data_IF_923146832399
#
_entry.id   IF_923146832399
#
_cell.length_a   1.000
_cell.length_b   1.000
_cell.length_c   1.000
_cell.angle_alpha   90.00
_cell.angle_beta   90.00
_cell.angle_gamma   90.00
#
_symmetry.space_group_name_H-M   'P 1'
#
loop_
_entity.id
_entity.type
_entity.pdbx_description
1 polymer ?
#
# COMPACT_ATOMS: atom_id res chain seq x y z
N UNK A 1 -77.33 24.08 -38.59
CA UNK A 1 -78.40 25.04 -37.39
C UNK A 1 -78.07 23.79 -36.77
N UNK A 2 -79.47 23.01 -36.85
CA UNK A 2 -80.00 22.34 -35.44
C UNK A 2 -79.07 20.86 -35.38
N UNK A 3 -78.47 20.08 -36.62
CA UNK A 3 -77.51 19.26 -36.84
C UNK A 3 -76.41 19.56 -36.35
N UNK A 4 -75.92 20.61 -36.38
CA UNK A 4 -74.28 20.97 -36.04
C UNK A 4 -74.47 21.21 -34.68
N UNK A 5 -75.74 21.57 -33.94
CA UNK A 5 -75.76 21.71 -32.41
C UNK A 5 -75.87 20.34 -31.80
N UNK A 6 -76.19 19.57 -32.51
CA UNK A 6 -76.42 18.07 -31.96
C UNK A 6 -75.36 17.10 -31.95
N UNK A 7 -74.34 17.53 -32.66
CA UNK A 7 -73.30 17.38 -33.09
C UNK A 7 -72.43 17.53 -32.01
N UNK A 8 -71.57 18.66 -31.67
CA UNK A 8 -71.04 19.49 -31.08
C UNK A 8 -71.52 18.78 -29.40
N UNK A 9 -72.87 18.31 -29.44
CA UNK A 9 -73.09 18.45 -28.15
C UNK A 9 -72.67 16.81 -27.72
N UNK A 10 -72.97 16.08 -28.71
CA UNK A 10 -72.78 14.65 -28.34
C UNK A 10 -70.96 14.33 -28.40
N UNK A 11 -70.65 15.38 -28.90
CA UNK A 11 -69.02 15.37 -29.07
C UNK A 11 -68.62 15.84 -27.60
N UNK A 12 -69.53 16.72 -26.74
CA UNK A 12 -68.94 17.24 -25.71
C UNK A 12 -69.29 15.99 -24.66
N UNK A 13 -70.66 15.55 -24.77
CA UNK A 13 -71.23 14.55 -23.89
C UNK A 13 -70.28 13.18 -24.02
N UNK A 14 -69.51 12.58 -24.75
CA UNK A 14 -68.57 11.48 -25.32
C UNK A 14 -67.45 11.91 -24.69
N UNK A 15 -66.81 13.16 -24.97
CA UNK A 15 -65.62 13.66 -24.32
C UNK A 15 -65.80 13.70 -22.61
N UNK A 16 -66.99 14.08 -22.18
CA UNK A 16 -67.17 13.95 -20.20
C UNK A 16 -67.41 12.72 -19.64
N UNK A 17 -67.97 12.25 -20.37
CA UNK A 17 -67.75 10.56 -20.85
C UNK A 17 -66.85 9.72 -20.22
N UNK A 18 -65.98 10.16 -21.62
CA UNK A 18 -64.39 9.77 -20.96
C UNK A 18 -63.72 10.53 -20.24
N UNK A 19 -63.97 11.56 -20.03
CA UNK A 19 -63.21 12.17 -18.16
C UNK A 19 -63.97 11.43 -17.29
N UNK A 20 -65.31 11.46 -17.31
CA UNK A 20 -65.34 10.66 -16.07
C UNK A 20 -65.08 9.16 -15.84
N UNK A 21 -65.13 8.45 -16.85
CA UNK A 21 -64.46 7.13 -16.73
C UNK A 21 -62.62 7.19 -16.75
N UNK A 22 -62.03 7.94 -17.07
CA UNK A 22 -61.10 8.54 -16.62
C UNK A 22 -60.84 8.57 -15.29
N UNK A 23 -61.65 9.67 -14.98
CA UNK A 23 -61.43 9.77 -13.11
C UNK A 23 -62.65 8.86 -12.22
N UNK A 24 -62.83 7.96 -12.62
CA UNK A 24 -63.36 6.62 -12.04
C UNK A 24 -62.27 5.97 -11.77
N UNK A 25 -61.48 5.69 -12.83
CA UNK A 25 -60.08 4.56 -12.92
C UNK A 25 -58.70 5.48 -12.35
N UNK A 26 -58.50 6.37 -12.54
CA UNK A 26 -57.76 7.54 -11.26
C UNK A 26 -58.25 7.29 -10.04
N UNK A 27 -59.55 7.41 -9.87
CA UNK A 27 -60.27 7.40 -8.19
C UNK A 27 -59.85 5.85 -7.83
N UNK A 28 -59.88 4.63 -8.68
CA UNK A 28 -59.75 3.13 -8.11
C UNK A 28 -58.22 2.90 -8.38
N UNK A 29 -57.57 3.59 -8.90
CA UNK A 29 -56.20 3.30 -8.93
C UNK A 29 -55.42 4.19 -7.62
N UNK A 30 -56.15 5.04 -7.46
CA UNK A 30 -55.33 5.75 -5.92
C UNK A 30 -56.18 5.11 -4.81
N UNK A 31 -57.24 4.51 -4.80
CA UNK A 31 -57.67 3.59 -3.91
C UNK A 31 -56.88 2.33 -3.43
N UNK A 32 -56.74 1.70 -4.89
CA UNK A 32 -55.62 0.47 -5.15
C UNK A 32 -54.39 1.01 -3.74
N UNK A 33 -53.81 2.21 -4.38
CA UNK A 33 -52.50 2.32 -3.83
C UNK A 33 -52.59 2.40 -2.64
N UNK A 34 -53.53 3.58 -2.46
CA UNK A 34 -53.41 3.79 -0.63
C UNK A 34 -53.84 2.46 0.18
N UNK A 35 -55.09 1.06 -0.58
CA UNK A 35 -55.08 0.21 0.68
C UNK A 35 -53.36 -0.87 0.44
N UNK A 36 -52.54 -0.83 -0.61
CA UNK A 36 -51.05 -1.64 -0.63
C UNK A 36 -50.65 -0.87 0.67
N UNK A 37 -50.39 0.56 0.40
CA UNK A 37 -49.59 1.62 0.99
C UNK A 37 -50.25 1.07 2.62
N UNK A 38 -51.11 1.27 2.75
CA UNK A 38 -51.45 0.56 4.59
C UNK A 38 -51.79 -0.78 4.75
N UNK A 39 -51.41 -1.69 3.88
CA UNK A 39 -51.24 -3.11 4.00
C UNK A 39 -49.70 -3.42 4.52
N UNK A 40 -48.84 -2.61 3.81
CA UNK A 40 -47.45 -2.61 3.81
C UNK A 40 -47.24 -1.80 5.42
N UNK A 41 -47.62 -0.83 5.47
CA UNK A 41 -47.13 -0.22 6.66
C UNK A 41 -47.82 -1.07 8.01
N UNK A 42 -48.85 -1.89 8.04
CA UNK A 42 -49.32 -2.68 8.99
C UNK A 42 -48.58 -3.94 9.31
N UNK A 43 -48.36 -4.24 7.80
CA UNK A 43 -47.22 -5.21 7.88
C UNK A 43 -45.90 -5.33 8.61
N UNK A 44 -45.01 -3.96 8.45
CA UNK A 44 -44.18 -3.37 8.86
C UNK A 44 -44.42 -3.08 10.27
N UNK A 45 -45.33 -2.23 11.20
CA UNK A 45 -45.74 -2.30 12.41
C UNK A 45 -45.81 -3.15 12.61
N UNK A 46 -46.68 -4.34 12.83
CA UNK A 46 -46.93 -5.53 12.98
C UNK A 46 -45.38 -6.50 13.56
N UNK A 47 -44.31 -6.48 12.37
CA UNK A 47 -42.68 -6.61 12.31
C UNK A 47 -41.90 -5.93 13.56
N UNK A 48 -42.25 -5.00 13.28
CA UNK A 48 -41.45 -4.29 14.43
C UNK A 48 -42.15 -4.25 15.97
N UNK A 49 -43.52 -4.15 16.08
CA UNK A 49 -44.06 -4.36 16.97
C UNK A 49 -43.52 -5.99 17.73
N UNK A 50 -43.45 -7.10 17.04
CA UNK A 50 -42.97 -8.47 17.75
C UNK A 50 -42.05 -8.29 17.57
N UNK A 51 -40.85 -7.52 16.96
CA UNK A 51 -39.45 -7.25 17.48
C UNK A 51 -39.43 -6.86 19.30
N UNK A 52 -39.91 -5.72 19.20
CA UNK A 52 -40.22 -5.05 20.39
C UNK A 52 -40.65 -6.03 21.63
N UNK A 53 -41.49 -6.90 21.42
CA UNK A 53 -42.39 -7.69 22.59
C UNK A 53 -40.88 -8.92 22.72
N UNK A 54 -40.40 -9.32 21.45
CA UNK A 54 -39.67 -10.31 21.71
C UNK A 54 -38.10 -9.97 22.75
N UNK A 55 -37.43 -8.78 22.13
CA UNK A 55 -36.33 -8.19 22.63
C UNK A 55 -36.87 -7.62 24.18
N UNK A 56 -38.10 -7.13 24.68
CA UNK A 56 -38.57 -7.18 26.04
C UNK A 56 -38.85 -8.08 26.51
N UNK A 57 -39.25 -9.29 26.23
CA UNK A 57 -39.12 -10.38 26.83
C UNK A 57 -38.00 -10.68 27.57
N UNK A 58 -36.98 -10.61 26.69
CA UNK A 58 -35.58 -11.18 26.60
C UNK A 58 -34.67 -10.33 27.77
N UNK A 59 -35.04 -8.84 27.58
CA UNK A 59 -34.88 -7.77 28.70
C UNK A 59 -35.49 -8.53 30.24
N UNK A 60 -36.47 -8.80 30.61
CA UNK A 60 -37.35 -9.06 31.68
C UNK A 60 -36.84 -10.56 32.29
N UNK A 61 -36.09 -11.00 31.42
CA UNK A 61 -36.16 -12.58 31.39
C UNK A 61 -34.27 -12.24 32.35
N UNK A 62 -33.62 -11.65 31.71
CA UNK A 62 -32.32 -11.08 31.69
C UNK A 62 -32.55 -10.25 33.33
N UNK A 63 -33.43 -9.38 33.25
CA UNK A 63 -33.47 -8.84 34.70
C UNK A 63 -33.74 -9.85 35.77
N UNK A 64 -34.37 -10.71 35.53
CA UNK A 64 -34.78 -11.86 36.38
C UNK A 64 -33.62 -12.63 36.52
N UNK A 65 -33.02 -13.26 35.72
CA UNK A 65 -31.52 -13.87 35.87
C UNK A 65 -30.57 -12.99 37.08
N UNK A 66 -30.28 -11.84 36.75
CA UNK A 66 -29.81 -10.70 37.40
C UNK A 66 -29.80 -10.30 38.57
N UNK A 67 -30.83 -10.60 39.28
CA UNK A 67 -32.01 -10.41 40.70
C UNK A 67 -31.33 -11.78 41.49
N UNK A 68 -31.64 -12.85 40.47
CA UNK A 68 -31.40 -14.48 41.24
C UNK A 68 -29.37 -14.10 41.37
N UNK A 69 -29.10 -13.67 40.61
CA UNK A 69 -27.23 -13.47 41.03
C UNK A 69 -26.89 -13.06 42.26
N UNK A 70 -27.57 -11.50 42.06
CA UNK A 70 -27.48 -10.48 43.50
C UNK A 70 -27.55 -11.09 44.07
N UNK A 71 -29.04 -11.98 44.43
CA UNK A 71 -28.86 -12.50 46.01
C UNK A 71 -27.95 -13.53 46.08
N UNK A 72 -27.56 -14.49 45.64
CA UNK A 72 -27.03 -15.53 45.56
C UNK A 72 -25.48 -14.52 45.94
N UNK A 73 -25.00 -13.63 45.23
CA UNK A 73 -23.46 -12.89 45.85
C UNK A 73 -23.74 -12.65 47.27
N UNK A 74 -25.35 -11.94 47.51
CA UNK A 74 -25.31 -11.04 48.95
C UNK A 74 -25.41 -12.41 49.84
N UNK A 75 -25.44 -13.72 49.84
CA UNK A 75 -25.45 -14.98 50.36
C UNK A 75 -24.20 -15.63 50.24
N UNK A 76 -23.49 -15.30 49.63
CA UNK A 76 -21.89 -16.08 49.21
C UNK A 76 -21.20 -14.93 50.39
N UNK A 77 -21.51 -13.20 50.24
CA UNK A 77 -20.88 -12.45 50.82
C UNK A 77 -20.89 -12.49 52.58
N UNK A 78 -22.29 -12.97 52.58
CA UNK A 78 -22.79 -13.85 54.57
C UNK A 78 -21.84 -14.49 54.69
N UNK A 79 -21.57 -16.19 53.76
CA UNK A 79 -20.81 -17.17 54.14
C UNK A 79 -19.92 -16.90 54.30
N UNK A 80 -19.15 -15.82 53.45
CA UNK A 80 -17.47 -15.53 53.69
C UNK A 80 -17.34 -14.64 54.88
N UNK A 81 -18.30 -13.84 55.63
CA UNK A 81 -17.84 -13.36 56.72
C UNK A 81 -17.90 -14.36 57.55
N UNK A 82 -19.26 -15.40 57.78
CA UNK A 82 -19.40 -16.17 58.98
C UNK A 82 -17.93 -17.20 59.31
N UNK A 83 -17.61 -17.80 57.97
CA UNK A 83 -16.45 -18.84 57.40
C UNK A 83 -15.46 -18.01 58.42
N UNK A 84 -14.67 -16.43 57.82
CA UNK A 84 -13.63 -15.90 58.69
C UNK A 84 -13.88 -15.82 60.21
N UNK A 85 -15.06 -15.51 60.19
CA UNK A 85 -15.13 -15.60 62.03
C UNK A 85 -15.18 -16.97 62.62
N UNK A 86 -15.51 -17.82 62.22
CA UNK A 86 -15.39 -19.65 62.31
C UNK A 86 -14.02 -20.17 62.32
N UNK A 87 -13.27 -19.65 61.29
CA UNK A 87 -11.72 -19.81 61.80
C UNK A 87 -10.87 -19.11 62.18
N UNK A 88 -11.28 -17.64 62.65
CA UNK A 88 -10.41 -16.73 64.14
C UNK A 88 -11.03 -17.98 65.10
N UNK A 89 -12.78 -18.03 65.42
CA UNK A 89 -12.70 -18.49 66.44
C UNK A 89 -11.98 -20.19 67.10
N UNK A 90 -11.43 -20.78 65.78
CA UNK A 90 -11.32 -22.25 65.60
C UNK A 90 -9.28 -21.81 66.33
N UNK A 91 -9.14 -20.70 65.74
CA UNK A 91 -7.95 -20.44 65.73
C UNK A 91 -7.24 -20.00 67.38
N UNK A 92 -8.01 -19.03 67.39
CA UNK A 92 -7.82 -18.63 68.94
C UNK A 92 -8.21 -20.38 70.32
N UNK A 93 -9.32 -20.85 69.73
CA UNK A 93 -9.49 -22.20 70.70
C UNK A 93 -8.00 -22.70 70.58
N UNK A 94 -7.56 -22.94 69.73
CA UNK A 94 -6.03 -23.69 69.46
C UNK A 94 -4.89 -23.50 70.50
N UNK A 95 -4.85 -22.07 69.75
CA UNK A 95 -3.64 -21.47 70.89
C UNK A 95 -4.10 -21.70 72.18
N UNK A 96 -5.48 -21.15 72.60
CA UNK A 96 -5.32 -21.28 74.24
C UNK A 96 -5.31 -22.89 74.99
N UNK A 97 -5.88 -23.85 73.93
CA UNK A 97 -5.41 -25.13 74.29
C UNK A 97 -3.55 -25.51 74.34
N UNK A 98 -3.04 -24.88 73.01
CA UNK A 98 -1.66 -25.08 73.50
C UNK A 98 -1.14 -24.47 74.38
N UNK A 99 -1.83 -23.10 75.01
CA UNK A 99 -1.50 -22.09 75.83
C UNK A 99 -1.68 -23.12 77.41
N UNK A 100 -2.77 -23.60 77.38
CA UNK A 100 -2.79 -24.43 78.79
C UNK A 100 -2.08 -25.85 78.62
N UNK A 101 -1.77 -26.67 77.77
CA UNK A 101 -1.30 -27.66 77.80
C UNK A 101 0.25 -27.08 78.02
N UNK A 102 0.63 -26.63 77.73
CA UNK A 102 2.12 -25.88 78.15
C UNK A 102 2.39 -25.56 79.25
N UNK A 103 1.37 -24.64 79.96
CA UNK A 103 1.34 -24.67 81.28
C UNK A 103 1.22 -25.61 82.64
N UNK A 104 0.60 -26.57 82.15
CA UNK A 104 0.70 -28.03 82.81
C UNK A 104 1.75 -28.89 82.43
N UNK A 105 2.29 -28.98 80.97
CA UNK A 105 3.74 -29.51 80.83
C UNK A 105 5.14 -28.83 81.71
N UNK A 106 4.77 -27.83 81.77
CA UNK A 106 5.76 -26.92 83.02
C UNK A 106 5.42 -26.88 84.16
N UNK A 107 4.19 -27.45 84.40
CA UNK A 107 3.56 -27.35 86.21
C UNK A 107 4.31 -28.65 86.46
N UNK A 108 4.06 -29.84 85.32
CA UNK A 108 4.68 -31.38 85.88
C UNK A 108 5.85 -31.44 85.53
N UNK A 109 7.07 -30.79 85.01
CA UNK A 109 7.95 -30.41 84.87
C UNK A 109 8.84 -30.32 86.63
N UNK A 110 8.03 -29.42 86.96
CA UNK A 110 8.68 -28.13 88.16
C UNK A 110 8.18 -29.03 89.41
N UNK A 111 7.49 -30.21 89.06
CA UNK A 111 6.75 -31.02 90.29
C UNK A 111 7.63 -32.92 90.24
N UNK A 112 8.03 -33.39 88.84
CA UNK A 112 8.75 -34.17 88.77
C UNK A 112 10.58 -33.86 89.23
N UNK A 113 10.84 -32.24 88.89
CA UNK A 113 12.19 -32.13 89.32
C UNK A 113 12.10 -32.00 91.10
N UNK A 114 11.42 -31.49 91.50
CA UNK A 114 10.95 -31.56 93.27
C UNK A 114 11.44 -33.03 93.52
N UNK A 115 10.33 -33.71 93.14
CA UNK A 115 10.33 -35.61 93.40
C UNK A 115 11.80 -35.89 93.32
N UNK A 116 12.07 -35.84 92.09
CA UNK A 116 13.45 -36.19 91.72
C UNK A 116 14.51 -35.74 92.93
N UNK A 117 14.67 -34.62 92.79
CA UNK A 117 15.96 -33.86 93.86
C UNK A 117 15.49 -34.37 95.16
N UNK A 118 14.41 -35.02 95.96
CA UNK A 118 13.85 -34.83 97.67
C UNK A 118 14.58 -36.69 97.11
N UNK A 119 13.99 -37.97 95.87
CA UNK A 119 14.32 -38.77 96.28
C UNK A 119 16.08 -38.89 95.77
N UNK A 120 16.45 -38.28 95.20
CA UNK A 120 18.39 -38.63 95.31
C UNK A 120 18.60 -38.03 96.64
N UNK A 121 18.14 -37.14 97.41
CA UNK A 121 18.52 -36.82 98.47
C UNK A 121 18.39 -38.13 99.51
N UNK A 122 17.35 -38.57 99.63
CA UNK A 122 17.27 -39.34 100.40
C UNK A 122 18.05 -41.30 100.44
N UNK A 123 18.01 -41.26 99.10
CA UNK A 123 18.76 -42.25 98.29
C UNK A 123 20.31 -41.88 98.36
N UNK A 124 20.84 -40.53 98.48
CA UNK A 124 22.11 -40.46 99.22
C UNK A 124 22.60 -40.53 100.45
N UNK A 125 21.37 -40.55 101.04
CA UNK A 125 21.52 -40.43 102.65
C UNK A 125 21.16 -41.81 102.91
N UNK A 126 20.93 -42.87 102.21
CA UNK A 126 20.11 -44.18 102.97
C UNK A 126 22.02 -44.93 101.94
N UNK A 127 22.40 -44.38 101.04
CA UNK A 127 23.88 -45.21 100.41
C UNK A 127 24.99 -44.67 101.68
N UNK A 128 24.98 -43.47 101.66
CA UNK A 128 26.09 -42.85 102.94
C UNK A 128 26.11 -44.14 104.43
N UNK A 129 24.57 -44.21 104.19
CA UNK A 129 24.64 -45.06 106.16
C UNK A 129 24.84 -46.50 105.63
N UNK A 130 24.46 -46.90 104.22
CA UNK A 130 25.01 -48.56 104.03
C UNK A 130 26.33 -48.47 104.61
N UNK A 131 27.02 -47.52 103.44
CA UNK A 131 28.73 -47.56 102.89
C UNK A 131 29.61 -47.67 104.42
N UNK A 132 28.65 -46.57 105.35
CA UNK A 132 29.23 -46.48 107.10
C UNK A 132 29.37 -47.94 107.50
N UNK A 133 28.27 -48.34 107.51
CA UNK A 133 28.18 -49.76 108.09
C UNK A 133 28.78 -51.00 107.46
N UNK A 134 29.33 -50.63 105.89
CA UNK A 134 30.14 -51.85 105.03
C UNK A 134 31.65 -51.35 105.63
N UNK A 135 31.80 -49.97 105.69
CA UNK A 135 33.49 -49.83 106.15
C UNK A 135 33.65 -50.36 107.86
N UNK A 136 32.72 -49.72 108.54
CA UNK A 136 32.75 -50.45 110.09
C UNK A 136 32.86 -51.84 110.11
N UNK A 137 32.77 -52.74 109.39
CA UNK A 137 32.08 -54.43 109.17
C UNK A 137 33.23 -55.28 108.43
N UNK A 138 34.09 -54.27 107.77
CA UNK A 138 34.67 -54.54 106.41
C UNK A 138 36.20 -54.35 107.29
N UNK A 139 36.36 -52.90 108.28
CA UNK A 139 37.51 -52.70 109.05
C UNK A 139 37.78 -53.60 110.17
N UNK A 140 36.64 -53.83 110.93
CA UNK A 140 36.88 -54.88 111.96
C UNK A 140 37.47 -56.08 111.37
N UNK A 141 36.45 -56.88 110.13
CA UNK A 141 36.96 -57.78 109.73
C UNK A 141 38.50 -58.31 109.75
N UNK A 142 38.89 -56.46 108.56
CA UNK A 142 40.38 -57.12 108.57
C UNK A 142 41.30 -56.58 109.58
N UNK A 143 41.36 -56.15 110.59
CA UNK A 143 41.61 -56.00 111.93
C UNK A 143 41.73 -57.66 112.58
N UNK A 144 41.02 -58.40 112.64
CA UNK A 144 40.71 -59.48 112.96
C UNK A 144 41.78 -60.63 111.92
N UNK A 145 42.26 -60.23 111.04
CA UNK A 145 42.94 -60.72 110.37
C UNK A 145 44.53 -61.32 110.38
N UNK A 146 44.93 -62.77 109.85
CA UNK A 146 46.66 -62.98 110.40
C UNK A 146 47.11 -61.86 108.94
N UNK A 147 48.43 -61.78 109.99
CA UNK A 147 49.57 -61.05 108.74
C UNK A 147 49.66 -61.47 107.57
N UNK A 148 49.25 -62.62 106.84
CA UNK A 148 49.31 -63.06 105.88
C UNK A 148 48.04 -62.83 104.73
N UNK A 149 46.95 -62.52 105.66
CA UNK A 149 45.61 -62.29 104.88
C UNK A 149 45.33 -60.98 104.55
N UNK A 150 46.43 -60.13 106.14
CA UNK A 150 46.31 -58.51 105.78
C UNK A 150 47.17 -58.03 104.48
N UNK A 151 48.46 -59.15 104.11
CA UNK A 151 48.97 -58.72 103.16
C UNK A 151 48.47 -59.28 101.74
N UNK A 152 47.85 -60.43 101.47
CA UNK A 152 47.32 -60.59 99.90
C UNK A 152 45.95 -59.76 99.90
N UNK A 153 45.26 -59.35 101.18
CA UNK A 153 44.29 -58.32 101.10
C UNK A 153 45.18 -57.00 100.31
N UNK A 154 46.15 -56.91 100.52
CA UNK A 154 46.90 -55.11 100.39
C UNK A 154 47.09 -55.61 98.63
N UNK A 155 48.22 -56.22 98.61
CA UNK A 155 47.89 -56.88 96.87
C UNK A 155 46.66 -56.99 95.93
N UNK A 156 45.33 -58.05 96.44
CA UNK A 156 44.11 -57.56 95.94
C UNK A 156 43.44 -56.19 95.49
N UNK A 157 43.71 -55.49 96.82
CA UNK A 157 43.41 -54.07 96.17
C UNK A 157 44.29 -53.30 95.10
N UNK A 158 45.94 -53.14 95.14
CA UNK A 158 46.18 -53.35 94.54
C UNK A 158 45.96 -53.96 93.00
N UNK A 159 45.66 -54.77 92.77
CA UNK A 159 45.09 -55.51 91.78
C UNK A 159 44.05 -55.19 90.96
N UNK A 160 43.03 -54.75 91.70
CA UNK A 160 41.84 -54.01 91.96
C UNK A 160 41.97 -52.94 91.32
N UNK A 161 42.63 -51.93 92.08
CA UNK A 161 42.73 -50.61 91.13
C UNK A 161 43.47 -50.25 90.12
N UNK A 162 44.60 -51.82 89.51
CA UNK A 162 45.11 -51.92 88.10
C UNK A 162 44.00 -52.48 86.97
N UNK A 163 43.44 -52.89 87.62
CA UNK A 163 42.13 -53.74 86.69
C UNK A 163 41.43 -51.92 86.17
N UNK A 164 40.81 -52.13 87.49
CA UNK A 164 40.10 -50.23 87.39
C UNK A 164 40.27 -48.98 86.35
N UNK A 165 41.85 -49.33 86.54
CA UNK A 165 42.64 -48.19 85.39
C UNK A 165 42.74 -48.84 83.92
N UNK A 166 42.72 -49.81 83.76
CA UNK A 166 42.62 -50.27 82.64
C UNK A 166 41.41 -50.98 81.89
N UNK A 167 40.36 -51.20 82.42
CA UNK A 167 39.15 -50.59 82.01
C UNK A 167 38.85 -49.81 81.76
N UNK A 168 38.94 -48.41 82.19
CA UNK A 168 38.92 -47.06 82.40
C UNK A 168 39.54 -46.53 80.65
N UNK A 169 41.04 -46.95 80.41
CA UNK A 169 41.95 -46.63 78.99
C UNK A 169 41.32 -47.45 78.31
N UNK A 170 40.30 -48.93 78.52
CA UNK A 170 39.34 -49.57 77.41
C UNK A 170 38.21 -49.30 77.23
N UNK A 171 37.64 -48.50 77.80
CA UNK A 171 36.13 -47.77 77.42
C UNK A 171 36.69 -46.46 76.85
N UNK A 172 37.79 -45.73 77.27
CA UNK A 172 38.19 -44.54 76.97
C UNK A 172 38.81 -44.82 74.86
N UNK A 173 39.11 -46.14 75.01
CA UNK A 173 39.98 -46.15 73.54
C UNK A 173 38.86 -47.03 72.91
N UNK A 174 37.89 -47.30 73.64
CA UNK A 174 36.66 -48.12 72.84
C UNK A 174 35.17 -46.65 72.26
N UNK A 175 35.25 -45.59 73.17
CA UNK A 175 34.59 -44.31 72.78
C UNK A 175 35.45 -43.52 71.49
N UNK A 176 37.05 -43.79 71.66
CA UNK A 176 37.51 -42.91 70.63
C UNK A 176 37.43 -43.72 68.99
N UNK A 177 37.50 -45.18 68.98
CA UNK A 177 37.00 -46.07 67.93
C UNK A 177 35.96 -45.57 67.49
N UNK A 178 34.65 -45.69 68.30
CA UNK A 178 33.32 -45.57 68.16
C UNK A 178 33.30 -43.81 67.09
N UNK A 179 33.69 -43.04 67.58
CA UNK A 179 33.99 -41.35 67.57
C UNK A 179 34.68 -41.52 65.80
N UNK A 180 35.87 -42.16 65.77
CA UNK A 180 36.57 -42.53 64.58
C UNK A 180 35.59 -43.02 63.37
N UNK A 181 35.10 -44.28 63.83
CA UNK A 181 34.08 -45.18 63.25
C UNK A 181 32.79 -44.04 62.77
N UNK A 182 32.23 -43.34 63.42
CA UNK A 182 31.06 -42.14 63.14
C UNK A 182 31.43 -41.36 62.38
N UNK A 183 33.40 -40.75 62.14
CA UNK A 183 33.66 -39.49 61.43
C UNK A 183 33.90 -40.01 60.25
N UNK A 184 34.45 -41.39 59.99
CA UNK A 184 34.62 -42.34 58.66
C UNK A 184 33.22 -42.50 57.73
N UNK A 185 32.31 -42.96 58.74
CA UNK A 185 31.15 -43.13 58.00
C UNK A 185 30.24 -42.02 57.78
N UNK A 186 30.71 -40.84 58.31
CA UNK A 186 30.09 -39.65 57.76
C UNK A 186 30.57 -38.83 56.51
N UNK A 187 31.74 -38.84 56.52
CA UNK A 187 33.08 -38.65 55.41
C UNK A 187 32.83 -39.20 54.15
N UNK A 188 32.79 -40.80 54.42
CA UNK A 188 32.18 -41.44 53.33
C UNK A 188 30.70 -41.22 52.30
N UNK A 189 29.76 -41.16 53.34
CA UNK A 189 28.52 -40.44 52.74
C UNK A 189 28.45 -38.67 52.08
N UNK A 190 29.20 -38.36 52.60
CA UNK A 190 29.80 -36.74 51.68
C UNK A 190 30.30 -37.42 50.77
N UNK A 191 31.66 -37.77 50.87
CA UNK A 191 32.56 -38.36 49.47
C UNK A 191 31.55 -38.65 48.44
N UNK A 192 30.32 -39.39 48.70
CA UNK A 192 29.59 -40.39 47.37
C UNK A 192 28.84 -38.98 46.93
N UNK A 193 28.23 -38.33 48.04
CA UNK A 193 27.08 -37.04 47.74
C UNK A 193 27.97 -36.09 46.94
N UNK A 194 29.00 -35.90 47.35
CA UNK A 194 30.13 -34.55 46.18
C UNK A 194 30.36 -35.48 44.87
N UNK A 195 30.78 -37.13 44.96
CA UNK A 195 30.92 -37.68 43.97
C UNK A 195 29.79 -37.38 42.82
N UNK A 196 28.48 -37.89 43.00
CA UNK A 196 27.73 -37.76 42.51
C UNK A 196 27.03 -36.61 42.18
N UNK A 197 27.83 -35.03 42.65
CA UNK A 197 27.12 -33.77 42.44
C UNK A 197 27.67 -33.35 41.40
N UNK A 198 29.39 -34.17 41.42
CA UNK A 198 30.26 -33.78 40.88
C UNK A 198 29.85 -34.77 39.03
N UNK A 199 29.41 -35.81 39.07
CA UNK A 199 28.98 -36.55 37.69
C UNK A 199 27.90 -35.22 37.55
N UNK A 200 26.64 -35.12 38.53
CA UNK A 200 25.57 -33.93 37.54
C UNK A 200 26.17 -33.17 37.26
N UNK A 201 27.23 -32.58 37.57
CA UNK A 201 27.70 -30.96 36.95
C UNK A 201 28.63 -31.19 35.84
N UNK A 202 29.14 -32.51 35.48
CA UNK A 202 29.57 -32.90 34.14
C UNK A 202 28.99 -32.75 33.39
N UNK A 203 28.03 -33.27 33.50
CA UNK A 203 27.04 -33.87 32.41
C UNK A 203 25.88 -32.68 31.97
N UNK A 204 25.69 -31.92 32.76
CA UNK A 204 25.18 -30.53 32.46
C UNK A 204 26.39 -29.98 31.92
N UNK A 205 27.53 -29.80 31.92
CA UNK A 205 28.29 -28.97 31.01
C UNK A 205 28.90 -29.61 30.04
N UNK A 206 28.37 -30.85 29.46
CA UNK A 206 28.56 -31.58 28.66
C UNK A 206 27.42 -31.15 27.39
N UNK A 207 25.99 -31.62 28.09
CA UNK A 207 24.76 -31.16 27.58
C UNK A 207 24.76 -29.63 26.60
N UNK A 208 25.33 -28.72 27.72
CA UNK A 208 25.17 -27.23 27.37
C UNK A 208 26.50 -26.89 25.97
N UNK A 209 27.75 -27.61 26.38
CA UNK A 209 28.68 -27.99 24.87
C UNK A 209 28.01 -28.33 23.84
N UNK A 210 27.20 -29.50 23.94
CA UNK A 210 27.08 -30.03 22.52
C UNK A 210 25.56 -29.01 21.65
N UNK A 211 24.80 -28.18 22.92
CA UNK A 211 23.84 -27.42 22.77
C UNK A 211 24.66 -26.78 21.88
N UNK A 212 26.06 -25.87 22.44
CA UNK A 212 26.93 -24.44 22.08
C UNK A 212 27.41 -25.33 20.61
N UNK A 213 28.23 -26.28 20.38
CA UNK A 213 28.64 -26.72 19.23
C UNK A 213 27.71 -26.69 18.34
N UNK A 214 26.29 -27.24 18.34
CA UNK A 214 25.52 -27.13 17.10
C UNK A 214 24.91 -26.26 16.83
N UNK A 215 24.65 -24.96 17.85
CA UNK A 215 24.71 -23.33 17.62
C UNK A 215 25.62 -22.90 16.72
N UNK A 216 26.76 -23.12 17.13
CA UNK A 216 27.86 -22.83 16.21
C UNK A 216 28.32 -23.52 14.72
N UNK A 217 27.79 -24.51 14.93
CA UNK A 217 27.74 -25.04 13.24
C UNK A 217 26.67 -24.48 12.82
N UNK A 218 25.60 -23.93 13.25
CA UNK A 218 24.35 -23.07 12.49
C UNK A 218 24.42 -21.92 12.22
N UNK A 219 25.22 -21.16 12.98
CA UNK A 219 25.93 -19.87 12.57
C UNK A 219 26.81 -20.08 11.71
N UNK A 220 27.77 -20.64 11.45
CA UNK A 220 28.71 -20.86 10.39
C UNK A 220 28.09 -21.27 8.87
N UNK A 221 26.72 -22.34 9.39
CA UNK A 221 26.66 -22.70 8.05
C UNK A 221 25.84 -21.20 7.29
N UNK A 222 24.70 -20.18 8.48
CA UNK A 222 24.17 -18.95 7.92
C UNK A 222 25.34 -18.15 7.33
N UNK A 223 26.38 -17.64 7.93
CA UNK A 223 27.22 -17.05 7.73
C UNK A 223 28.02 -17.47 5.89
N UNK A 224 27.85 -18.88 5.89
CA UNK A 224 28.41 -19.09 4.71
C UNK A 224 27.58 -19.28 3.48
N UNK A 225 26.11 -19.08 3.86
CA UNK A 225 25.54 -19.37 3.08
C UNK A 225 25.02 -17.64 2.01
N UNK A 226 25.06 -16.86 3.28
CA UNK A 226 24.93 -15.14 3.49
C UNK A 226 25.91 -15.00 2.72
N UNK A 227 27.58 -15.40 2.88
CA UNK A 227 28.30 -14.68 2.16
C UNK A 227 28.60 -15.38 0.57
N UNK A 228 28.02 -16.73 0.11
CA UNK A 228 27.46 -17.45 -0.85
C UNK A 228 26.42 -16.17 -1.54
N UNK A 229 25.17 -16.23 -1.39
CA UNK A 229 24.40 -15.19 -1.21
C UNK A 229 24.94 -13.75 -1.87
N UNK A 230 25.90 -12.88 -1.12
CA UNK A 230 26.15 -11.49 -1.25
C UNK A 230 27.25 -11.50 -2.20
N UNK A 231 27.63 -12.83 -2.83
CA UNK A 231 29.11 -13.05 -3.60
C UNK A 231 27.91 -13.05 -4.97
N UNK A 232 26.87 -13.58 -4.71
CA UNK A 232 26.19 -14.35 -6.17
C UNK A 232 25.46 -12.90 -6.53
N UNK A 233 24.72 -11.76 -5.53
CA UNK A 233 24.34 -10.54 -5.98
C UNK A 233 25.76 -10.07 -6.32
N UNK A 234 26.34 -9.37 -5.88
CA UNK A 234 27.47 -8.97 -6.11
C UNK A 234 28.10 -8.92 -7.89
N UNK A 235 27.81 -10.35 -7.98
CA UNK A 235 27.92 -10.89 -9.70
C UNK A 235 27.22 -10.56 -10.75
N UNK A 236 25.62 -10.79 -9.71
CA UNK A 236 24.39 -10.12 -10.47
C UNK A 236 24.73 -8.72 -11.13
N UNK A 237 25.00 -8.04 -9.94
CA UNK A 237 24.88 -5.79 -10.24
C UNK A 237 26.11 -5.47 -11.31
N UNK A 238 27.12 -6.69 -11.16
CA UNK A 238 28.25 -6.49 -12.13
C UNK A 238 27.77 -6.18 -13.55
N UNK A 239 27.16 -7.49 -13.68
CA UNK A 239 26.32 -8.28 -14.93
C UNK A 239 25.44 -7.41 -15.58
N UNK A 240 24.50 -7.12 -14.58
CA UNK A 240 23.80 -5.50 -15.30
C UNK A 240 24.37 -4.46 -15.37
N UNK A 241 25.21 -4.12 -15.03
CA UNK A 241 26.24 -2.69 -15.37
C UNK A 241 26.65 -2.44 -16.15
N UNK A 242 27.36 -3.65 -16.66
CA UNK A 242 28.09 -4.49 -17.86
C UNK A 242 27.10 -4.31 -18.97
N UNK A 243 25.68 -5.19 -18.76
CA UNK A 243 24.69 -5.24 -19.96
C UNK A 243 24.13 -3.52 -20.39
N UNK A 244 23.63 -3.06 -19.43
CA UNK A 244 23.51 -1.43 -19.41
C UNK A 244 24.80 -0.60 -20.27
N UNK A 245 25.83 -0.98 -19.96
CA UNK A 245 26.75 -0.56 -20.85
C UNK A 245 27.21 -0.73 -22.11
N UNK A 246 27.12 -1.76 -22.62
CA UNK A 246 26.53 -2.60 -24.04
C UNK A 246 25.22 -1.70 -24.57
N UNK A 247 24.31 -1.56 -23.77
CA UNK A 247 22.68 -1.28 -24.15
C UNK A 247 23.27 0.52 -24.52
N UNK A 248 23.83 1.27 -23.74
CA UNK A 248 23.86 2.49 -23.72
C UNK A 248 24.75 2.59 -24.85
N UNK A 249 25.72 2.08 -25.39
CA UNK A 249 26.35 2.31 -26.43
C UNK A 249 25.78 1.71 -27.90
N UNK A 250 25.01 1.15 -27.89
CA UNK A 250 24.46 0.39 -28.85
C UNK A 250 23.19 1.92 -28.98
N UNK A 251 23.03 2.19 -28.29
CA UNK A 251 21.73 3.70 -28.41
C UNK A 251 22.49 4.75 -28.75
N UNK A 252 23.39 4.95 -28.26
CA UNK A 252 24.60 5.98 -28.53
C UNK A 252 24.86 6.13 -30.08
N UNK A 253 25.33 4.60 -30.75
CA UNK A 253 25.63 4.28 -32.34
C UNK A 253 24.12 4.70 -32.92
N UNK A 254 23.15 4.22 -32.66
CA UNK A 254 22.05 4.92 -33.30
C UNK A 254 21.57 6.43 -33.66
N UNK A 255 21.53 6.62 -31.95
CA UNK A 255 21.65 8.10 -31.96
C UNK A 255 22.47 8.76 -33.06
N UNK A 256 23.69 8.61 -33.31
CA UNK A 256 24.76 8.87 -34.33
C UNK A 256 24.22 9.05 -35.71
N UNK A 257 23.72 7.77 -36.26
CA UNK A 257 23.66 7.24 -37.28
C UNK A 257 21.68 8.28 -37.58
N UNK A 258 21.00 8.46 -37.02
CA UNK A 258 19.90 9.13 -37.18
C UNK A 258 20.04 10.54 -37.20
N UNK A 259 20.76 11.20 -36.14
CA UNK A 259 21.60 12.73 -36.43
C UNK A 259 22.01 12.56 -38.09
N UNK A 260 22.86 11.62 -38.42
CA UNK A 260 23.38 11.97 -39.75
C UNK A 260 22.36 11.90 -40.66
N UNK A 261 21.51 11.02 -40.95
CA UNK A 261 20.76 10.58 -41.79
C UNK A 261 19.63 12.00 -41.77
N UNK A 262 19.53 12.65 -40.51
CA UNK A 262 18.54 13.92 -40.38
C UNK A 262 19.49 15.06 -40.94
N UNK A 263 20.49 15.02 -41.09
CA UNK A 263 21.43 16.13 -41.45
C UNK A 263 21.63 15.83 -43.27
N UNK A 264 21.37 14.77 -43.59
CA UNK A 264 21.71 14.56 -45.14
C UNK A 264 19.64 14.56 -45.24
N UNK A 265 19.22 14.64 -44.89
CA UNK A 265 17.39 14.70 -45.22
C UNK A 265 17.23 16.99 -45.27
N UNK A 266 17.74 17.30 -43.88
CA UNK A 266 17.93 18.62 -44.18
C UNK A 266 18.25 19.16 -45.12
N UNK A 267 19.32 18.75 -45.96
CA UNK A 267 20.28 19.36 -47.31
C UNK A 267 18.87 18.79 -48.19
N UNK A 268 18.84 17.53 -48.93
CA UNK A 268 17.49 17.55 -49.91
C UNK A 268 16.23 18.50 -49.34
N UNK A 269 15.90 18.55 -48.51
CA UNK A 269 14.80 19.15 -47.70
C UNK A 269 15.13 20.84 -48.53
N UNK A 270 16.19 21.39 -47.95
CA UNK A 270 17.24 22.68 -48.33
C UNK A 270 17.40 22.55 -50.45
N UNK A 271 17.73 22.02 -51.24
CA UNK A 271 17.79 21.89 -52.26
C UNK A 271 16.15 21.89 -52.82
N UNK A 272 15.35 20.86 -52.39
CA UNK A 272 14.03 21.18 -52.69
C UNK A 272 13.33 22.48 -52.54
N UNK A 273 13.44 23.12 -51.48
CA UNK A 273 12.92 24.75 -51.12
C UNK A 273 14.16 25.31 -52.15
N UNK A 274 15.09 25.28 -52.30
CA UNK A 274 15.48 26.34 -53.48
C UNK A 274 14.65 25.90 -54.80
N UNK A 275 14.69 24.75 -55.16
CA UNK A 275 14.15 24.29 -56.57
C UNK A 275 12.91 25.13 -56.76
N UNK A 276 12.13 24.72 -55.65
CA UNK A 276 10.57 25.12 -55.65
C UNK A 276 10.68 26.72 -55.70
N UNK A 277 11.51 27.62 -55.02
CA UNK A 277 11.31 28.75 -55.33
C UNK A 277 12.09 28.95 -57.00
N UNK A 278 13.18 28.86 -57.02
CA UNK A 278 13.12 28.87 -58.51
C UNK A 278 12.69 28.93 -59.39
N UNK A 279 11.30 27.64 -59.48
CA UNK A 279 10.42 27.65 -60.61
C UNK A 279 9.62 28.65 -59.77
N UNK A 280 9.10 28.89 -58.63
CA UNK A 280 8.56 30.00 -58.76
C UNK A 280 8.77 31.58 -59.32
N UNK A 281 10.28 31.79 -58.89
CA UNK A 281 10.91 32.83 -59.56
C UNK A 281 10.89 33.01 -61.10
N UNK A 282 10.90 31.80 -61.91
CA UNK A 282 10.80 31.71 -63.03
C UNK A 282 8.92 32.05 -63.28
N UNK A 283 8.13 31.09 -62.82
CA UNK A 283 7.18 31.15 -62.94
C UNK A 283 6.36 32.59 -62.83
N UNK A 284 6.86 33.60 -61.94
CA UNK A 284 6.59 35.04 -61.74
C UNK A 284 7.30 35.79 -62.79
N UNK A 285 8.66 35.33 -63.48
CA UNK A 285 8.85 36.32 -64.51
C UNK A 285 7.99 35.85 -65.85
N UNK A 286 7.76 34.12 -66.18
CA UNK A 286 6.82 34.01 -67.30
C UNK A 286 5.60 34.87 -67.12
N UNK A 287 4.78 34.88 -65.83
CA UNK A 287 3.69 35.83 -65.72
C UNK A 287 3.41 37.43 -65.60
N UNK A 288 4.94 38.19 -65.55
CA UNK A 288 4.93 39.49 -65.70
C UNK A 288 5.29 39.55 -67.09
N UNK A 289 6.14 38.10 -68.10
CA UNK A 289 6.28 38.66 -69.93
C UNK A 289 4.83 38.81 -70.04
N UNK A 290 4.33 37.75 -69.95
CA UNK A 290 2.43 37.91 -70.66
C UNK A 290 1.90 38.88 -70.17
N UNK A 291 2.19 39.52 -68.80
CA UNK A 291 1.20 40.69 -68.54
C UNK A 291 1.67 41.87 -69.28
N UNK A 292 2.63 42.28 -69.23
CA UNK A 292 3.53 42.78 -70.55
C UNK A 292 3.15 43.01 -71.80
N UNK A 293 3.54 41.55 -72.46
CA UNK A 293 2.74 41.59 -73.52
C UNK A 293 1.32 41.98 -74.04
N UNK A 294 0.43 41.65 -73.01
CA UNK A 294 -0.94 42.17 -73.05
C UNK A 294 -1.00 43.34 -72.83
N UNK A 295 -0.52 44.13 -72.05
CA UNK A 295 -0.30 45.57 -71.99
C UNK A 295 0.02 46.19 -73.38
N UNK A 296 0.77 45.77 -74.10
CA UNK A 296 1.84 46.54 -75.65
C UNK A 296 0.76 46.04 -76.46
N UNK A 297 0.17 45.03 -76.57
CA UNK A 297 -1.02 44.57 -77.56
C UNK A 297 -2.13 45.56 -77.12
N UNK A 298 -2.57 45.61 -75.74
CA UNK A 298 -3.56 46.77 -75.62
C UNK A 298 -3.30 47.90 -76.37
N UNK A 299 -2.50 48.66 -75.28
CA UNK A 299 -1.79 49.79 -76.68
C UNK A 299 -2.19 49.64 -77.99
N UNK A 300 -1.22 48.67 -78.31
CA UNK A 300 -1.18 48.97 -79.84
C UNK A 300 -2.62 48.89 -80.88
N UNK A 301 -3.42 47.92 -79.89
CA UNK A 301 -4.93 48.07 -80.34
C UNK A 301 -5.67 49.27 -80.34
N UNK A 302 -5.40 49.99 -78.92
CA UNK A 302 -5.94 51.27 -78.81
C UNK A 302 -5.04 52.59 -79.86
N UNK A 303 -4.34 51.86 -80.04
CA UNK A 303 -3.77 53.31 -81.65
C UNK A 303 -3.78 53.10 -82.97
N UNK A 304 -3.78 51.39 -83.18
CA UNK A 304 -4.18 50.86 -84.59
C UNK A 304 -5.82 51.14 -84.62
N UNK A 305 -6.68 51.15 -83.20
CA UNK A 305 -8.18 51.89 -83.51
C UNK A 305 -8.13 53.39 -84.33
N UNK A 306 -7.28 53.95 -83.19
CA UNK A 306 -7.59 55.45 -83.65
C UNK A 306 -6.96 56.06 -84.81
N UNK A 307 -5.47 54.83 -85.29
CA UNK A 307 -4.77 55.49 -86.44
C UNK A 307 -5.96 55.18 -87.93
N UNK A 308 -6.96 54.16 -87.77
CA UNK A 308 -7.34 53.36 -88.63
C UNK A 308 -9.06 54.38 -88.50
N UNK A 309 -9.47 55.24 -87.41
CA UNK A 309 -10.17 55.96 -87.34
C UNK A 309 -9.98 57.96 -87.98
N UNK A 310 -8.45 57.51 -87.69
CA UNK A 310 -7.81 58.84 -88.77
C UNK A 310 -8.17 58.93 -90.30
N UNK A 311 -7.58 57.61 -90.72
CA UNK A 311 -7.42 57.29 -92.07
C UNK A 311 -8.52 56.86 -92.94
N UNK A 312 -9.60 56.32 -92.58
CA UNK A 312 -11.11 56.03 -92.90
C UNK A 312 -11.62 57.72 -92.66
N UNK A 313 -11.45 58.65 -91.96
CA UNK A 313 -11.98 59.80 -92.11
C UNK A 313 -11.26 60.88 -93.30
N UNK A 314 -9.78 60.48 -93.07
CA UNK A 314 -8.99 61.55 -94.36
C UNK A 314 -9.33 60.57 -95.82
N UNK A 315 -9.80 59.30 -95.53
CA UNK A 315 -9.96 58.78 -97.21
C UNK A 315 -11.54 59.31 -97.46
N UNK A 316 -12.44 59.02 -96.40
CA UNK A 316 -13.70 59.54 -96.55
C UNK A 316 -13.92 60.87 -97.20
N UNK A 317 -13.32 61.79 -96.63
CA UNK A 317 -12.96 63.39 -96.93
C UNK A 317 -12.09 63.78 -97.84
N UNK A 318 -11.20 62.83 -98.61
CA UNK A 318 -10.69 62.78 -100.09
C UNK A 318 -11.83 62.22 -101.11
N UNK A 319 -12.40 61.42 -101.01
CA UNK A 319 -13.43 60.73 -101.95
C UNK A 319 -14.29 61.99 -102.33
N UNK A 320 -15.32 62.93 -101.08
CA UNK A 320 -15.92 63.78 -100.66
C UNK A 320 -15.44 65.00 -101.46
N UNK A 321 -14.11 64.99 -101.45
CA UNK A 321 -14.14 66.28 -102.58
C UNK A 321 -13.37 65.77 -103.68
N UNK A 322 -13.29 64.77 -103.95
CA UNK A 322 -13.25 64.02 -105.54
C UNK A 322 -14.34 64.50 -106.10
N UNK A 323 -15.45 63.62 -105.29
CA UNK A 323 -16.61 63.78 -105.93
C UNK A 323 -17.24 65.48 -106.15
N UNK A 324 -17.44 65.59 -104.98
CA UNK A 324 -17.46 67.55 -105.48
C UNK A 324 -16.57 68.12 -106.59
N UNK A 325 -15.75 67.90 -107.08
CA UNK A 325 -14.84 68.17 -107.96
C UNK A 325 -15.20 67.75 -109.64
N UNK A 326 -16.17 66.69 -109.39
CA UNK A 326 -17.07 66.15 -110.39
C UNK A 326 -16.24 65.01 -110.78
N UNK A 327 -15.14 63.95 -110.36
CA UNK A 327 -14.24 63.22 -111.16
C UNK A 327 -15.27 61.92 -110.69
N UNK A 328 -16.14 61.47 -109.34
CA UNK A 328 -16.19 60.58 -108.79
C UNK A 328 -17.30 60.79 -108.02
N UNK A 329 -18.52 59.63 -107.92
CA UNK A 329 -19.66 59.80 -107.29
C UNK A 329 -19.60 60.16 -106.24
N UNK A 330 -20.63 60.34 -105.25
CA UNK A 330 -20.27 61.16 -103.67
C UNK A 330 -20.51 59.78 -103.20
N UNK A 331 -19.56 59.74 -101.80
CA UNK A 331 -19.72 58.32 -101.08
C UNK A 331 -20.38 58.45 -100.38
N UNK A 332 -21.31 57.54 -100.12
CA UNK A 332 -21.73 56.59 -98.83
C UNK A 332 -21.69 57.66 -97.42
N UNK A 333 -22.77 58.00 -96.89
CA UNK A 333 -22.28 58.93 -95.48
C UNK A 333 -22.22 57.24 -94.49
N UNK A 334 -20.91 58.04 -93.91
CA UNK A 334 -20.21 56.93 -92.76
C UNK A 334 -19.81 58.38 -91.68
N UNK A 335 -20.14 57.22 -90.45
CA UNK A 335 -20.37 57.52 -89.00
C UNK A 335 -18.88 57.64 -87.95
N UNK A 336 -18.89 58.60 -87.32
CA UNK A 336 -17.37 58.46 -86.86
C UNK A 336 -17.99 59.01 -85.40
N UNK A 337 -18.82 58.97 -85.06
CA UNK A 337 -19.19 59.03 -83.79
C UNK A 337 -19.81 58.29 -82.60
N UNK A 338 -20.04 57.15 -83.37
CA UNK A 338 -20.15 55.68 -82.06
C UNK A 338 -21.74 55.63 -82.07
N UNK A 339 -22.74 56.00 -82.60
CA UNK A 339 -23.82 55.96 -82.23
C UNK A 339 -24.59 54.49 -82.91
N UNK A 340 -25.44 54.39 -81.79
CA UNK A 340 -25.46 53.02 -82.19
C UNK A 340 -26.98 52.32 -82.83
N UNK A 341 -27.34 53.29 -83.51
CA UNK A 341 -28.47 53.02 -84.68
C UNK A 341 -27.95 53.55 -85.68
N UNK A 342 -26.62 54.06 -86.20
CA UNK A 342 -25.85 53.57 -87.56
C UNK A 342 -25.56 53.06 -88.12
N UNK A 343 -26.36 52.68 -89.56
CA UNK A 343 -25.91 51.51 -90.32
C UNK A 343 -24.59 51.14 -91.55
N UNK A 344 -23.46 52.46 -91.07
CA UNK A 344 -22.65 52.15 -91.87
C UNK A 344 -21.69 53.59 -90.88
N UNK A 345 -20.88 53.04 -90.00
CA UNK A 345 -20.24 53.54 -89.24
C UNK A 345 -18.45 52.57 -88.97
N UNK A 346 -18.00 53.68 -88.56
CA UNK A 346 -16.54 52.89 -88.60
C UNK A 346 -15.87 52.14 -87.29
N UNK A 347 -16.78 51.53 -86.67
CA UNK A 347 -16.77 51.65 -85.00
C UNK A 347 -17.89 49.57 -85.31
N UNK A 348 -18.56 50.08 -86.76
CA UNK A 348 -18.79 48.39 -87.00
C UNK A 348 -17.77 47.81 -87.89
N UNK A 349 -16.78 47.94 -88.61
CA UNK A 349 -15.59 47.73 -88.86
C UNK A 349 -14.78 47.09 -87.76
N UNK A 350 -14.57 48.27 -87.01
CA UNK A 350 -13.75 47.73 -86.21
C UNK A 350 -14.18 46.22 -85.10
N UNK A 351 -15.81 46.41 -85.10
CA UNK A 351 -16.46 45.24 -84.13
C UNK A 351 -15.78 44.29 -85.08
N UNK A 352 -16.15 44.19 -86.51
CA UNK A 352 -16.06 43.40 -87.34
C UNK A 352 -14.13 42.63 -87.60
N UNK A 353 -13.16 43.03 -87.50
CA UNK A 353 -12.23 42.72 -87.21
C UNK A 353 -11.97 42.47 -85.91
N UNK A 354 -12.65 42.55 -84.70
CA UNK A 354 -12.78 41.61 -83.40
C UNK A 354 -13.57 40.13 -84.06
N UNK A 355 -14.89 40.14 -84.72
CA UNK A 355 -15.10 39.07 -85.51
C UNK A 355 -14.94 38.25 -86.17
N UNK A 356 -14.17 38.39 -87.01
CA UNK A 356 -12.86 37.47 -87.97
C UNK A 356 -12.79 36.05 -87.57
N UNK A 357 -13.72 35.36 -87.25
CA UNK A 357 -13.10 33.73 -87.27
C UNK A 357 -12.86 32.62 -88.99
N UNK A 358 -12.63 33.37 -89.77
CA UNK A 358 -12.28 33.50 -91.03
C UNK A 358 -10.85 32.54 -91.61
N UNK A 359 -10.21 32.26 -90.62
CA UNK A 359 -8.74 31.48 -91.15
C UNK A 359 -9.03 29.96 -90.34
N UNK A 360 -8.67 29.19 -91.82
CA UNK A 360 -8.52 27.51 -92.23
C UNK A 360 -7.12 27.50 -92.52
N UNK A 361 -6.06 26.90 -91.91
CA UNK A 361 -5.01 26.78 -92.02
C UNK A 361 -3.94 26.83 -90.59
N UNK A 362 -2.65 26.74 -90.94
CA UNK A 362 -1.64 26.78 -90.27
C UNK A 362 -1.54 28.45 -90.25
N UNK A 363 -1.69 29.26 -88.99
CA UNK A 363 -1.67 30.70 -89.05
C UNK A 363 -0.25 30.95 -88.78
N UNK A 364 0.30 32.06 -89.12
CA UNK A 364 1.66 32.31 -88.13
C UNK A 364 1.54 33.26 -87.50
N UNK A 365 2.08 33.88 -86.33
CA UNK A 365 1.59 35.44 -85.29
C UNK A 365 1.57 36.51 -86.19
N UNK A 366 2.57 36.52 -87.28
CA UNK A 366 2.44 37.86 -88.37
C UNK A 366 1.11 38.18 -88.80
N UNK A 367 0.08 37.23 -89.07
CA UNK A 367 -0.84 37.34 -90.47
C UNK A 367 -2.16 37.36 -89.34
N UNK A 368 -2.11 37.59 -88.48
CA UNK A 368 -2.83 37.74 -87.26
C UNK A 368 -3.23 39.70 -86.59
N UNK A 369 -4.64 39.83 -87.04
CA UNK A 369 -4.72 41.51 -85.86
C UNK A 369 -4.27 41.30 -84.71
N UNK A 370 -4.00 42.81 -84.11
CA UNK A 370 -3.83 42.93 -82.69
C UNK A 370 -4.97 42.72 -81.80
N UNK A 371 -6.26 42.80 -82.35
CA UNK A 371 -7.10 41.65 -81.52
C UNK A 371 -7.24 40.34 -81.53
N UNK A 372 -6.71 39.55 -82.49
CA UNK A 372 -6.75 38.33 -82.24
C UNK A 372 -5.46 38.10 -81.64
N UNK A 373 -4.20 38.88 -81.90
CA UNK A 373 -2.98 38.08 -81.42
C UNK A 373 -3.03 38.54 -79.16
N UNK A 374 -3.79 39.53 -79.24
CA UNK A 374 -4.49 40.21 -77.52
C UNK A 374 -5.56 38.79 -77.27
N UNK A 375 -6.14 38.23 -77.72
CA UNK A 375 -6.82 36.58 -77.54
C UNK A 375 -5.91 35.29 -77.29
N UNK A 376 -4.97 35.24 -78.73
CA UNK A 376 -4.11 34.20 -78.45
C UNK A 376 -3.52 34.31 -76.90
N UNK A 377 -2.41 35.73 -76.64
CA UNK A 377 -1.79 35.65 -75.18
C UNK A 377 -2.62 35.67 -73.98
N UNK A 378 -4.40 36.13 -74.28
CA UNK A 378 -4.82 35.76 -72.84
C UNK A 378 -5.33 34.02 -73.03
N UNK A 379 -5.84 33.59 -73.95
CA UNK A 379 -5.75 31.96 -73.93
C UNK A 379 -4.63 31.39 -73.41
N UNK A 380 -3.24 32.05 -73.66
CA UNK A 380 -1.73 31.29 -73.53
C UNK A 380 -1.81 31.33 -71.82
N UNK A 381 -2.02 33.17 -71.43
CA UNK A 381 -2.08 33.29 -69.97
C UNK A 381 -2.94 32.78 -68.91
N UNK A 382 -4.08 32.04 -69.34
CA UNK A 382 -5.37 31.79 -68.64
C UNK A 382 -4.52 29.92 -68.72
N UNK A 383 -4.21 29.81 -69.86
CA UNK A 383 -3.95 28.12 -70.45
C UNK A 383 -2.54 27.82 -69.20
N UNK A 384 -1.67 28.75 -69.20
CA UNK A 384 -0.44 28.49 -67.90
C UNK A 384 -0.83 28.67 -66.71
N UNK A 385 -2.19 29.80 -66.61
CA UNK A 385 -2.26 29.56 -65.16
C UNK A 385 -3.28 28.37 -64.98
N UNK A 386 -3.05 27.59 -65.65
CA UNK A 386 -4.38 26.34 -65.52
C UNK A 386 -5.31 26.36 -65.97
N UNK A 387 -5.67 27.32 -66.31
CA UNK A 387 -7.43 27.54 -66.93
C UNK A 387 -7.58 27.16 -68.02
N UNK A 388 -8.24 26.00 -68.57
CA UNK A 388 -8.68 25.05 -69.71
C UNK A 388 -10.11 25.31 -69.66
N UNK A 389 -10.33 25.70 -70.89
CA UNK A 389 -11.50 26.14 -71.55
C UNK A 389 -12.83 24.70 -70.96
N UNK A 390 -13.33 24.84 -70.38
CA UNK A 390 -14.29 23.11 -70.16
C UNK A 390 -14.39 22.90 -71.18
N UNK A 391 -14.20 21.89 -71.97
CA UNK A 391 -14.84 20.66 -72.72
C UNK A 391 -15.37 19.53 -71.76
N UNK A 392 -16.49 19.19 -72.06
CA UNK A 392 -17.36 18.39 -71.23
C UNK A 392 -16.83 16.72 -71.67
N UNK A 393 -15.79 15.98 -71.20
CA UNK A 393 -15.56 14.94 -70.72
C UNK A 393 -15.93 14.60 -69.41
N UNK A 394 -15.98 13.28 -69.14
CA UNK A 394 -16.30 12.57 -67.65
C UNK A 394 -14.77 12.11 -67.65
N UNK A 395 -14.51 11.74 -66.05
CA UNK A 395 -13.66 10.70 -65.38
C UNK A 395 -12.41 11.88 -65.30
N UNK A 396 -11.94 12.01 -64.10
CA UNK A 396 -11.96 11.13 -63.21
C UNK A 396 -11.63 11.97 -61.75
N UNK A 397 -12.28 11.38 -61.06
CA UNK A 397 -11.97 11.79 -59.03
C UNK A 397 -10.71 11.66 -59.04
N UNK A 398 -9.89 12.43 -58.32
CA UNK A 398 -8.70 12.25 -57.72
C UNK A 398 -9.09 10.75 -56.47
N UNK A 399 -7.65 10.18 -56.84
CA UNK A 399 -7.53 9.26 -55.50
C UNK A 399 -6.89 10.13 -54.40
N UNK A 400 -7.68 10.60 -53.42
CA UNK A 400 -7.09 11.18 -51.97
C UNK A 400 -6.48 10.31 -51.63
N UNK A 401 -4.77 10.77 -50.92
CA UNK A 401 -4.26 9.85 -50.85
C UNK A 401 -4.50 9.28 -48.98
N UNK A 402 -3.83 7.94 -49.07
CA UNK A 402 -4.02 6.86 -47.74
C UNK A 402 -2.71 7.51 -46.94
N UNK A 403 -3.88 8.65 -45.70
CA UNK A 403 -3.21 9.42 -44.94
C UNK A 403 -3.05 8.51 -43.59
N UNK A 404 -1.82 7.97 -43.71
CA UNK A 404 -1.19 7.41 -42.03
C UNK A 404 -1.72 8.19 -41.31
N UNK A 405 -2.27 8.42 -40.29
CA UNK A 405 -2.65 8.71 -38.96
C UNK A 405 -1.85 8.15 -38.16
N UNK A 406 -0.75 8.25 -37.13
CA UNK A 406 -0.45 7.54 -36.01
C UNK A 406 -1.66 7.90 -35.38
N UNK A 407 -2.14 6.97 -34.37
CA UNK A 407 -3.11 7.30 -33.67
C UNK A 407 -2.22 7.80 -32.56
N UNK A 408 -3.13 9.09 -32.34
CA UNK A 408 -2.41 9.60 -31.17
C UNK A 408 -3.38 8.85 -29.59
N UNK A 409 -3.33 7.99 -28.80
CA UNK A 409 -4.25 7.26 -28.01
C UNK A 409 -3.84 8.06 -26.60
N UNK A 410 -4.61 9.38 -26.53
CA UNK A 410 -5.08 9.82 -25.94
C UNK A 410 -6.52 9.75 -24.99
N UNK A 411 -6.72 8.71 -24.03
CA UNK A 411 -7.39 9.36 -22.95
C UNK A 411 -9.12 9.23 -22.73
N UNK A 412 -9.57 8.33 -21.81
CA UNK A 412 -10.24 7.70 -20.91
C UNK A 412 -12.11 7.61 -21.47
N UNK A 413 -12.80 6.56 -21.35
CA UNK A 413 -13.80 6.03 -20.91
C UNK A 413 -15.49 6.49 -21.76
N UNK A 414 -16.24 5.17 -21.70
CA UNK A 414 -16.98 4.69 -19.90
C UNK A 414 -17.85 3.45 -20.27
N UNK A 415 -18.14 2.43 -19.62
CA UNK A 415 -19.14 1.58 -19.26
C UNK A 415 -18.84 0.18 -19.83
N UNK A 416 -18.46 -0.92 -19.59
CA UNK A 416 -19.60 -1.92 -18.21
C UNK A 416 -20.05 -2.90 -18.93
N UNK A 417 -20.07 -4.14 -18.56
CA UNK A 417 -19.53 -4.89 -17.50
C UNK A 417 -18.66 -5.85 -17.44
N UNK A 418 -17.71 -7.35 -16.88
CA UNK A 418 -18.52 -7.21 -15.57
C UNK A 418 -17.13 -8.03 -14.91
N UNK A 419 -17.43 -8.25 -13.29
CA UNK A 419 -16.53 -9.65 -12.66
C UNK A 419 -14.82 -9.79 -13.01
N UNK A 420 -13.88 -8.90 -12.18
CA UNK A 420 -13.50 -9.84 -10.68
C UNK A 420 -12.80 -9.01 -9.57
N UNK A 421 -13.52 -8.33 -8.65
CA UNK A 421 -12.43 -7.89 -7.48
C UNK A 421 -11.00 -7.23 -7.62
N UNK A 422 -10.85 -5.84 -7.01
CA UNK A 422 -9.84 -4.75 -6.46
C UNK A 422 -9.34 -5.51 -5.27
N UNK A 423 -8.19 -4.91 -4.74
CA UNK A 423 -7.57 -4.35 -4.55
C UNK A 423 -5.95 -3.39 -4.33
N UNK A 424 -5.44 -2.43 -4.66
CA UNK A 424 -4.33 -1.83 -4.46
C UNK A 424 -4.69 -0.55 -3.67
N UNK A 425 -3.98 -0.33 -2.61
CA UNK A 425 -3.03 0.71 -2.44
C UNK A 425 -2.77 1.16 -0.94
N UNK A 426 -1.73 1.79 -0.69
CA UNK A 426 -0.60 3.15 -0.25
C UNK A 426 -0.82 2.59 1.14
N UNK A 427 -0.05 4.18 1.81
CA UNK A 427 0.87 3.60 2.54
C UNK A 427 1.08 4.94 4.05
N UNK A 428 2.22 4.31 4.82
CA UNK A 428 2.53 4.88 5.70
C UNK A 428 1.61 5.25 6.93
N UNK A 429 1.74 4.43 7.95
CA UNK A 429 1.41 4.65 9.66
C UNK A 429 2.32 4.67 10.71
N UNK A 430 3.15 5.34 11.34
CA UNK A 430 3.66 5.20 12.75
C UNK A 430 2.96 5.02 13.59
N UNK A 431 3.25 4.11 14.60
CA UNK A 431 2.74 3.84 16.26
C UNK A 431 3.73 4.53 16.95
N UNK A 432 4.03 5.48 17.52
CA UNK A 432 4.03 5.63 18.91
C UNK A 432 3.08 5.71 19.69
N UNK A 433 2.79 4.65 20.07
CA UNK A 433 2.01 5.01 21.71
C UNK A 433 2.37 3.66 22.87
N UNK A 434 3.21 4.51 23.92
CA UNK A 434 3.45 4.04 25.24
C UNK A 434 2.22 3.75 26.15
N UNK A 435 2.48 3.33 27.61
CA UNK A 435 1.73 3.29 28.40
C UNK A 435 0.52 2.53 29.00
N UNK A 436 0.24 1.86 29.82
CA UNK A 436 0.66 1.03 31.06
C UNK A 436 -0.50 0.33 31.73
N UNK A 437 -0.24 -0.43 33.04
CA UNK A 437 0.96 -1.23 33.95
C UNK A 437 0.09 -2.10 34.36
N UNK A 438 0.89 -3.45 34.24
CA UNK A 438 0.43 -4.44 35.01
C UNK A 438 1.85 -4.93 35.63
N UNK A 439 1.51 -5.10 37.29
CA UNK A 439 2.60 -5.16 38.42
C UNK A 439 2.81 -7.20 37.95
N UNK A 440 4.71 -7.32 38.00
CA UNK A 440 4.97 -8.15 38.81
C UNK A 440 6.45 -7.65 39.41
N UNK A 441 6.34 -8.56 40.58
CA UNK A 441 7.39 -8.28 42.08
C UNK A 441 8.28 -8.69 41.68
N UNK A 442 9.40 -7.70 41.76
CA UNK A 442 11.02 -8.19 42.11
C UNK A 442 11.64 -7.60 44.19
N UNK A 443 11.84 -9.16 44.63
CA UNK A 443 12.22 -7.98 46.23
C UNK A 443 13.27 -7.26 45.97
N UNK A 444 13.39 -6.54 46.58
CA UNK A 444 14.24 -5.89 47.37
C UNK A 444 14.64 -6.26 48.56
N UNK A 445 15.90 -6.54 48.79
CA UNK A 445 16.60 -6.33 50.22
C UNK A 445 17.77 -5.50 50.16
N UNK A 446 17.43 -4.23 50.98
CA UNK A 446 18.42 -3.41 50.79
C UNK A 446 19.02 -3.74 52.26
N UNK A 447 20.66 -4.00 52.40
CA UNK A 447 21.31 -3.26 54.22
C UNK A 447 22.45 -3.07 53.52
N UNK A 448 23.19 -1.71 54.24
CA UNK A 448 23.93 -1.62 53.87
C UNK A 448 25.00 -1.77 55.36
N UNK A 449 26.23 -1.77 55.63
CA UNK A 449 27.09 -1.50 55.90
C UNK A 449 28.45 -1.85 55.70
N UNK A 450 30.00 -0.76 55.35
CA UNK A 450 30.32 0.00 56.41
C UNK A 450 30.93 -1.78 57.36
N UNK A 451 32.53 -1.90 57.29
CA UNK A 451 33.16 -1.27 57.88
C UNK A 451 34.67 -2.00 57.52
N UNK A 452 36.02 -0.71 57.43
CA UNK A 452 37.60 -1.23 58.00
C UNK A 452 38.38 -2.03 56.93
N UNK A 453 39.14 -0.92 56.72
CA UNK A 453 40.68 -1.68 56.36
C UNK A 453 41.41 -2.35 57.26
N UNK A 454 41.88 -3.31 57.46
CA UNK A 454 43.26 -3.57 58.24
C UNK A 454 44.32 -5.01 57.65
N UNK A 455 45.31 -4.27 56.79
CA UNK A 455 46.78 -4.70 56.78
C UNK A 455 47.01 -6.18 56.72
N UNK A 456 48.40 -6.68 56.31
CA UNK A 456 48.96 -7.70 56.31
C UNK A 456 49.09 -8.90 55.53
N UNK A 457 49.40 -8.94 54.61
CA UNK A 457 51.20 -9.83 54.24
C UNK A 457 50.66 -11.29 54.73
N UNK A 458 50.72 -12.09 53.83
CA UNK A 458 51.75 -13.57 53.80
C UNK A 458 52.04 -13.53 52.67
#
# INVERSE_FOLDING_TARGET
MEKDTMSVLSYLKKQDQEKDNMIEKLKLQLNETKEKAQEEKEKMEQKYTAQINELEGQFHQKAKEIGMIQIELKTIKQFQKRKIQVEKELDDLKENLRSTERRYQETLRRLETKFFKEKCRLEQEAEKKIIMLADRAHHEAVVQLSNAGKAVFKENVYLQKALENHLKETDALQKRANKLLESQTSLLQQKEINDLLVKEKIMQLTQQRSQIQTLQKKVLSLETALVCMTKEFETEVLKLQEQAVVDNQADQAEIFKLQQLLQIKDKEMNRIKKLAKNILDERTEVERFFLDALHQVKQQIAFSRKHYKQVAKAAFNVKMREAFAGRTEYPKIRTFDGKEHSTNSVNQDLMEANKWTGIQGNVNIEDLTWEQKEKVLRLLFAKMNGFVPRKYSQSSRPPVPDYVVLDNGETQELGDESKLQDQTFITQQVPIISDSPSKLVIPSIQTRSQESDTVRSL
#
